data_IF_926817145471
#
_entry.id   IF_926817145471
#
_cell.length_a   1.000
_cell.length_b   1.000
_cell.length_c   1.000
_cell.angle_alpha   90.00
_cell.angle_beta   90.00
_cell.angle_gamma   90.00
#
_symmetry.space_group_name_H-M   'P 1'
#
loop_
_entity.id
_entity.type
_entity.pdbx_description
1 polymer ?
#
# COMPACT_ATOMS: atom_id res chain seq x y z
N UNK A 1 -8.71 -3.51 23.79
CA UNK A 1 -7.81 -4.18 22.81
C UNK A 1 -7.88 -3.91 21.26
N UNK A 2 -9.29 -4.49 20.93
CA UNK A 2 -9.91 -4.63 19.38
C UNK A 2 -9.73 -3.30 18.94
N UNK A 3 -10.39 -1.75 19.52
CA UNK A 3 -10.63 -0.63 18.78
C UNK A 3 -8.94 -0.40 18.43
N UNK A 4 -7.97 -0.35 18.93
CA UNK A 4 -6.43 0.07 18.82
C UNK A 4 -5.87 -1.11 17.52
N UNK A 5 -6.19 -2.05 17.22
CA UNK A 5 -5.98 -2.55 16.09
C UNK A 5 -6.89 -2.41 14.92
N UNK A 6 -8.70 -2.53 15.14
CA UNK A 6 -9.26 -2.07 13.77
C UNK A 6 -8.86 -0.60 13.36
N UNK A 7 -8.13 0.63 13.91
CA UNK A 7 -8.28 1.54 14.05
C UNK A 7 -7.09 1.98 13.41
N UNK A 8 -5.98 1.08 13.48
CA UNK A 8 -4.36 0.68 12.48
C UNK A 8 -4.59 -0.29 11.78
N UNK A 9 -5.33 -0.97 11.19
CA UNK A 9 -5.77 -1.80 9.85
C UNK A 9 -6.32 -0.55 8.92
N UNK A 10 -7.40 -0.02 9.51
CA UNK A 10 -8.26 1.28 8.73
C UNK A 10 -7.78 2.54 8.51
N UNK A 11 -6.79 2.88 9.44
CA UNK A 11 -5.46 3.79 8.97
C UNK A 11 -4.74 3.08 7.82
N UNK A 12 -3.94 2.34 7.97
CA UNK A 12 -3.16 1.94 6.98
C UNK A 12 -3.79 1.31 5.82
N UNK A 13 -4.53 0.82 5.80
CA UNK A 13 -5.60 0.76 4.27
C UNK A 13 -5.90 1.76 3.78
N UNK A 14 -6.46 2.78 4.16
CA UNK A 14 -6.27 3.88 3.53
C UNK A 14 -5.16 4.29 3.25
N UNK A 15 -4.69 4.48 3.50
CA UNK A 15 -2.54 5.22 3.32
C UNK A 15 -2.59 4.04 2.60
N UNK A 16 -2.85 2.63 2.63
CA UNK A 16 -2.30 2.26 0.86
C UNK A 16 -3.51 2.42 -0.20
N UNK A 17 -4.44 2.57 -0.18
CA UNK A 17 -4.98 3.44 -0.88
C UNK A 17 -4.82 4.95 -1.93
N UNK A 18 -4.25 5.72 -0.87
CA UNK A 18 -3.62 6.94 -1.19
C UNK A 18 -2.63 7.16 -1.67
N UNK A 19 -1.32 5.89 -1.20
CA UNK A 19 -0.42 6.11 -1.74
C UNK A 19 -0.23 5.10 -2.89
N UNK A 20 -1.29 4.47 -3.23
CA UNK A 20 -1.45 3.51 -4.67
C UNK A 20 -2.03 3.96 -5.60
N UNK A 21 -3.11 4.87 -5.43
CA UNK A 21 -3.49 5.80 -6.10
C UNK A 21 -2.45 6.82 -6.90
N UNK A 22 -1.15 7.72 -5.71
CA UNK A 22 -0.05 8.31 -5.94
C UNK A 22 0.56 7.42 -7.25
N UNK A 23 0.75 6.12 -7.16
CA UNK A 23 1.93 5.71 -8.09
C UNK A 23 1.47 5.48 -9.61
N UNK A 24 -0.21 5.06 -8.99
CA UNK A 24 -1.09 4.92 -10.14
C UNK A 24 -1.01 6.44 -11.20
N UNK A 25 -1.18 7.42 -11.11
CA UNK A 25 -1.22 9.04 -11.60
C UNK A 25 0.03 8.82 -11.85
N UNK A 26 1.49 8.99 -11.29
CA UNK A 26 2.62 8.54 -11.60
C UNK A 26 2.97 7.69 -13.12
N UNK A 27 2.24 6.62 -12.75
CA UNK A 27 2.10 6.13 -14.01
C UNK A 27 1.60 6.16 -15.39
N UNK A 28 0.25 6.64 -15.03
CA UNK A 28 -0.48 7.55 -15.72
C UNK A 28 0.51 8.92 -16.84
N UNK A 29 1.07 9.61 -16.12
CA UNK A 29 1.83 10.95 -16.04
C UNK A 29 2.76 10.19 -17.30
N UNK A 30 3.52 9.11 -17.11
CA UNK A 30 4.80 8.60 -17.50
C UNK A 30 4.21 8.17 -19.28
N UNK A 31 3.23 7.26 -19.09
CA UNK A 31 3.20 6.84 -19.94
C UNK A 31 1.29 6.18 -19.86
N UNK A 32 0.66 5.98 -20.64
CA UNK A 32 -0.78 5.25 -20.57
C UNK A 32 -1.03 3.95 -20.38
N UNK A 33 -0.10 3.21 -21.41
CA UNK A 33 0.44 1.83 -21.01
C UNK A 33 0.40 1.49 -19.91
N UNK A 34 1.77 1.92 -19.28
CA UNK A 34 2.36 1.77 -17.91
C UNK A 34 1.03 2.06 -16.67
N UNK A 35 0.90 3.09 -17.30
CA UNK A 35 -0.77 3.07 -16.45
C UNK A 35 -1.16 2.17 -15.94
N UNK A 36 -2.27 1.83 -17.44
CA UNK A 36 -3.02 0.49 -17.33
C UNK A 36 -2.39 -0.90 -16.88
N UNK A 37 -1.14 -0.81 -17.42
CA UNK A 37 -0.18 -2.55 -16.63
C UNK A 37 -0.35 -1.97 -14.93
N UNK A 38 -0.30 -1.40 -14.45
CA UNK A 38 -0.49 -1.12 -13.05
C UNK A 38 -1.91 -1.25 -12.51
N UNK A 39 -2.63 -0.44 -13.14
CA UNK A 39 -4.33 -0.86 -12.90
C UNK A 39 -4.13 -2.37 -12.58
N UNK A 40 -4.51 -3.04 -13.74
CA UNK A 40 -4.59 -4.28 -14.13
C UNK A 40 -3.47 -5.51 -13.48
N UNK A 41 -2.24 -5.00 -13.41
CA UNK A 41 -1.14 -5.73 -12.69
C UNK A 41 -0.58 -5.18 -11.51
N UNK A 42 -1.06 -4.89 -10.55
CA UNK A 42 -0.18 -3.78 -9.82
C UNK A 42 0.61 -4.29 -9.12
N UNK A 43 0.77 -5.44 -8.80
CA UNK A 43 2.08 -6.15 -8.03
C UNK A 43 2.71 -6.41 -8.84
N UNK A 44 2.85 -7.41 -10.22
CA UNK A 44 4.17 -7.86 -10.76
C UNK A 44 4.34 -6.62 -11.83
N UNK A 45 3.65 -5.64 -12.61
CA UNK A 45 3.71 -4.80 -13.31
C UNK A 45 4.22 -3.29 -12.41
N UNK A 46 3.45 -2.96 -11.23
CA UNK A 46 3.72 -1.77 -10.49
C UNK A 46 5.39 -2.14 -10.11
N UNK A 47 5.71 -3.15 -9.18
CA UNK A 47 7.13 -3.06 -8.89
C UNK A 47 8.37 -2.81 -10.08
N UNK A 48 7.58 -3.33 -11.62
CA UNK A 48 9.05 -3.01 -12.45
C UNK A 48 8.94 -1.52 -12.75
N UNK A 49 7.92 -0.80 -12.86
CA UNK A 49 7.53 0.55 -13.01
C UNK A 49 8.48 1.30 -12.19
N UNK A 50 8.45 1.02 -10.75
CA UNK A 50 8.66 1.44 -9.46
C UNK A 50 10.13 1.18 -9.67
N UNK A 51 10.49 0.37 -10.29
CA UNK A 51 11.90 -0.04 -10.22
C UNK A 51 12.73 0.80 -11.38
N UNK A 52 11.86 0.90 -12.02
CA UNK A 52 12.40 1.91 -13.72
C UNK A 52 12.15 3.73 -13.42
N UNK A 53 10.88 4.00 -12.82
CA UNK A 53 11.20 4.92 -11.88
C UNK A 53 11.25 5.44 -10.67
N UNK A 54 12.35 4.89 -10.29
CA UNK A 54 12.54 5.05 -8.93
C UNK A 54 13.00 6.35 -8.45
N UNK A 55 13.29 7.41 -9.02
CA UNK A 55 13.55 8.73 -8.66
C UNK A 55 12.47 9.60 -8.67
N UNK A 56 11.13 9.12 -9.35
CA UNK A 56 9.64 9.99 -8.66
C UNK A 56 8.99 9.03 -7.84
N UNK A 57 8.94 7.66 -8.22
CA UNK A 57 7.99 6.27 -7.04
C UNK A 57 9.28 6.44 -5.75
N UNK A 58 9.86 6.78 -6.09
CA UNK A 58 10.62 6.40 -3.98
C UNK A 58 9.59 7.07 -3.16
N UNK A 59 9.20 8.56 -3.16
CA UNK A 59 8.90 8.43 -2.04
C UNK A 59 6.94 8.62 -1.71
N UNK A 60 6.02 7.58 -2.73
CA UNK A 60 5.12 7.45 -2.63
C UNK A 60 5.38 6.15 -2.52
N UNK A 61 5.72 5.24 -2.83
CA UNK A 61 6.31 4.00 -2.53
C UNK A 61 6.84 3.60 -1.47
N UNK A 62 8.07 4.20 -0.89
CA UNK A 62 8.22 4.40 0.41
C UNK A 62 7.13 4.18 1.54
N UNK A 63 6.40 5.20 1.18
CA UNK A 63 4.91 5.26 2.27
C UNK A 63 3.83 4.08 1.92
N UNK A 64 3.58 3.69 0.83
CA UNK A 64 3.17 2.60 0.37
C UNK A 64 3.55 1.54 1.22
N UNK A 65 4.85 1.10 1.38
CA UNK A 65 5.91 0.20 2.11
C UNK A 65 5.39 0.48 3.78
N UNK A 66 5.30 1.52 4.17
CA UNK A 66 4.62 1.72 5.74
C UNK A 66 4.07 1.82 6.02
N UNK A 67 2.88 1.95 5.23
CA UNK A 67 1.21 1.90 5.26
C UNK A 67 1.02 0.02 5.34
N UNK A 68 1.58 -0.55 4.29
CA UNK A 68 1.73 -2.14 4.11
C UNK A 68 2.42 -3.06 5.53
N UNK A 69 3.04 -2.11 6.39
CA UNK A 69 3.60 -2.81 7.29
C UNK A 69 2.62 -2.30 8.23
N UNK A 70 2.12 -1.27 8.92
CA UNK A 70 1.30 -0.49 9.71
C UNK A 70 -0.33 -1.69 9.54
N UNK A 71 -0.27 -2.24 8.56
CA UNK A 71 -1.73 -2.75 8.17
C UNK A 71 -1.22 -4.35 8.86
N UNK A 72 -0.17 -4.79 8.19
CA UNK A 72 0.39 -6.23 8.99
C UNK A 72 0.78 -6.23 10.13
N UNK A 73 1.11 -5.10 10.95
CA UNK A 73 1.68 -4.82 12.43
C UNK A 73 -0.36 -4.57 13.05
N UNK A 74 -1.22 -4.11 12.25
CA UNK A 74 -2.29 -3.70 12.76
C UNK A 74 -3.18 -4.97 12.78
N UNK A 75 -3.36 -5.85 11.84
CA UNK A 75 -3.38 -7.26 11.49
C UNK A 75 -3.47 -7.89 12.71
N UNK A 76 -1.82 -8.11 12.96
CA UNK A 76 -1.16 -9.49 13.01
C UNK A 76 -1.79 -8.87 15.00
N UNK A 77 -1.58 -7.66 15.37
CA UNK A 77 -2.13 -7.50 16.72
C UNK A 77 -3.90 -7.56 16.86
N UNK A 78 -4.90 -7.29 16.10
CA UNK A 78 -6.06 -8.14 15.96
C UNK A 78 -6.38 -9.67 16.27
N UNK A 79 -5.41 -10.49 15.15
CA UNK A 79 -5.12 -11.79 15.20
C UNK A 79 -5.01 -12.22 16.74
N UNK A 80 -4.25 -11.58 17.18
CA UNK A 80 -3.77 -12.19 18.50
C UNK A 80 -4.29 -11.63 19.75
N UNK A 81 -4.89 -10.15 19.53
CA UNK A 81 -6.33 -10.46 20.26
C UNK A 81 -7.73 -10.86 20.11
N UNK A 82 -8.23 -10.92 19.14
CA UNK A 82 -8.77 -12.01 18.90
C UNK A 82 -8.44 -13.49 18.95
N UNK A 83 -7.48 -14.27 19.09
CA UNK A 83 -6.97 -15.74 19.83
C UNK A 83 -6.68 -15.42 21.06
N UNK A 84 -6.49 -14.24 21.87
CA UNK A 84 -6.65 -14.33 23.36
C UNK A 84 -8.03 -14.25 24.01
N UNK A 85 -8.89 -13.96 23.24
CA UNK A 85 -9.79 -13.92 23.66
C UNK A 85 -10.60 -13.36 24.87
N UNK A 86 -10.20 -12.14 24.76
CA UNK A 86 -10.64 -11.32 25.90
C UNK A 86 -11.14 -9.73 25.15
#
# INVERSE_FOLDING_TARGET
>A
MGILGTVLTILGSIGMLVFGIQILILAFRSSVGWGLGTLLLFVPVGIVYVIREWRDCRTPFLRWVASFAAVAIGGAVGFFAALAGS
#
